data_IF_158608174354
#
_entry.id   IF_158608174354
#
_cell.length_a   1.000
_cell.length_b   1.000
_cell.length_c   1.000
_cell.angle_alpha   90.00
_cell.angle_beta   90.00
_cell.angle_gamma   90.00
#
_symmetry.space_group_name_H-M   'P 1'
#
loop_
_entity.id
_entity.type
_entity.pdbx_description
1 polymer ?
#
# COMPACT_ATOMS: atom_id res chain seq x y z
N UNK A 1 -4.68 -19.45 -20.41
CA UNK A 1 -4.96 -17.62 -18.88
C UNK A 1 -3.99 -16.84 -19.36
N UNK A 2 -4.35 -15.62 -18.80
CA UNK A 2 -3.71 -14.14 -18.86
C UNK A 2 -2.65 -13.67 -17.61
N UNK A 3 -2.58 -14.66 -16.67
CA UNK A 3 -1.70 -14.74 -15.69
C UNK A 3 -1.20 -15.80 -15.66
N UNK A 4 0.29 -15.02 -15.55
CA UNK A 4 1.47 -16.57 -15.80
C UNK A 4 2.05 -16.91 -14.09
N UNK A 5 2.16 -15.52 -13.27
CA UNK A 5 2.48 -15.50 -11.70
C UNK A 5 1.96 -14.52 -10.97
N UNK A 6 1.92 -14.56 -9.53
CA UNK A 6 1.29 -13.71 -8.83
C UNK A 6 2.44 -13.51 -7.61
N UNK A 7 2.43 -12.48 -7.63
CA UNK A 7 3.62 -12.00 -6.19
C UNK A 7 3.03 -10.72 -5.59
N UNK A 8 2.46 -11.64 -4.16
CA UNK A 8 2.11 -9.97 -3.29
C UNK A 8 2.59 -10.07 -2.17
N UNK A 9 2.71 -8.67 -1.96
CA UNK A 9 3.63 -8.12 -1.13
C UNK A 9 2.99 -7.22 0.07
N UNK A 10 3.32 -8.05 1.41
CA UNK A 10 2.82 -7.29 3.10
C UNK A 10 1.55 -6.99 2.99
N UNK A 11 0.26 -8.23 2.55
CA UNK A 11 -1.24 -8.17 2.78
C UNK A 11 -1.21 -9.87 2.77
N UNK A 12 -2.49 -10.37 3.18
CA UNK A 12 -2.55 -11.32 3.34
C UNK A 12 -4.59 -11.21 3.18
N UNK A 13 -4.91 -12.35 2.61
CA UNK A 13 -6.56 -12.09 1.82
C UNK A 13 -7.67 -12.09 3.26
N UNK A 14 -7.52 -10.95 3.78
CA UNK A 14 -8.48 -10.63 5.27
C UNK A 14 -8.99 -8.86 5.75
N UNK A 15 -9.65 -8.84 6.32
CA UNK A 15 -9.84 -7.76 6.64
C UNK A 15 -8.95 -6.96 7.54
N UNK A 16 -8.71 -5.63 7.12
CA UNK A 16 -7.97 -4.86 8.06
C UNK A 16 -8.33 -3.71 8.93
N UNK A 17 -8.33 -3.38 9.85
CA UNK A 17 -9.07 -2.27 10.59
C UNK A 17 -8.38 -0.87 10.03
N UNK A 18 -9.49 -0.08 9.46
CA UNK A 18 -9.19 1.12 9.18
C UNK A 18 -8.40 2.35 9.81
N UNK A 19 -7.19 2.40 9.33
CA UNK A 19 -5.95 3.13 10.43
C UNK A 19 -5.46 4.19 9.66
N UNK A 20 -6.37 4.80 8.33
CA UNK A 20 -5.46 6.02 7.64
C UNK A 20 -6.73 7.05 7.53
N UNK A 21 -7.41 7.12 8.18
CA UNK A 21 -8.22 8.33 8.61
C UNK A 21 -7.76 9.44 8.93
N UNK A 22 -6.67 9.28 9.61
CA UNK A 22 -5.97 10.89 10.14
C UNK A 22 -5.23 11.54 8.38
N UNK A 23 -4.68 10.63 7.80
CA UNK A 23 -3.89 11.12 6.32
C UNK A 23 -5.04 11.66 5.77
N UNK A 24 -5.70 10.55 5.53
CA UNK A 24 -7.09 10.76 4.57
C UNK A 24 -7.68 12.47 5.04
N UNK A 25 -7.45 12.57 6.32
CA UNK A 25 -8.21 14.08 6.30
C UNK A 25 -7.43 15.31 6.46
N UNK A 26 -6.12 14.87 6.93
CA UNK A 26 -4.95 15.93 6.39
C UNK A 26 -4.89 15.99 4.91
N UNK A 27 -5.28 15.34 3.95
CA UNK A 27 -5.36 15.20 2.46
C UNK A 27 -6.31 16.30 2.29
N UNK A 28 -7.68 15.70 2.68
CA UNK A 28 -8.63 16.96 2.07
C UNK A 28 -8.40 18.29 3.23
N UNK A 29 -7.48 18.55 4.17
CA UNK A 29 -7.59 19.94 4.83
C UNK A 29 -6.74 20.54 3.43
N UNK A 30 -6.34 19.97 2.73
CA UNK A 30 -5.64 20.80 1.52
C UNK A 30 -6.63 21.99 0.71
N UNK A 31 -6.55 23.27 0.89
CA UNK A 31 -7.48 24.16 -0.12
C UNK A 31 -6.00 24.35 -1.08
N UNK A 32 -6.40 23.72 -2.40
CA UNK A 32 -5.61 24.21 -3.83
C UNK A 32 -6.34 25.74 -4.29
N UNK A 33 -7.30 26.45 -3.72
CA UNK A 33 -7.67 28.10 -4.12
C UNK A 33 -6.95 28.72 -2.95
N UNK A 34 -6.22 28.01 -2.17
CA UNK A 34 -5.00 28.66 -1.16
C UNK A 34 -3.66 28.90 -1.30
N UNK A 35 -3.43 27.24 -2.07
CA UNK A 35 -2.50 26.83 -1.82
C UNK A 35 -1.78 26.62 -3.47
N UNK A 36 -0.29 27.65 -3.53
CA UNK A 36 0.23 28.10 -4.53
C UNK A 36 1.92 26.85 -4.91
N UNK A 37 2.24 26.43 -4.12
CA UNK A 37 3.21 25.50 -3.91
C UNK A 37 2.98 24.18 -3.36
N UNK A 38 3.94 23.39 -3.72
CA UNK A 38 4.17 22.14 -3.27
C UNK A 38 4.69 22.43 -2.05
N UNK A 39 5.68 22.90 -1.60
CA UNK A 39 5.82 23.85 -0.31
C UNK A 39 4.83 24.02 0.94
N UNK A 40 3.65 24.83 0.07
CA UNK A 40 2.57 25.27 1.03
C UNK A 40 1.58 23.76 1.26
N UNK A 41 1.76 23.22 0.62
CA UNK A 41 0.67 21.98 0.65
C UNK A 41 1.29 21.34 1.83
N UNK A 42 3.12 21.24 1.82
CA UNK A 42 4.08 20.46 2.79
C UNK A 42 3.53 20.90 4.31
N UNK A 43 3.36 22.04 4.34
CA UNK A 43 3.45 22.64 5.65
C UNK A 43 2.20 22.26 5.88
N UNK A 44 0.27 22.45 5.50
CA UNK A 44 -0.79 21.88 5.65
C UNK A 44 -0.57 20.44 6.07
N UNK A 45 0.06 20.08 5.29
CA UNK A 45 0.22 17.96 5.42
C UNK A 45 0.86 18.15 7.44
N UNK A 46 2.12 18.53 7.02
CA UNK A 46 2.90 18.78 8.64
C UNK A 46 2.28 19.56 10.22
N UNK A 47 0.96 19.99 9.56
CA UNK A 47 0.30 19.62 10.97
C UNK A 47 -0.28 18.84 11.36
N UNK A 48 -0.66 17.88 10.90
CA UNK A 48 -1.28 16.68 11.25
C UNK A 48 -0.58 15.27 11.00
N UNK A 49 1.09 14.89 10.34
CA UNK A 49 1.31 14.21 10.03
C UNK A 49 2.92 14.59 10.54
N UNK A 50 3.34 13.53 11.18
CA UNK A 50 4.98 14.13 11.65
C UNK A 50 6.00 13.47 11.17
N UNK A 51 5.61 12.22 10.43
CA UNK A 51 6.28 11.41 9.66
C UNK A 51 6.80 12.44 8.03
N UNK A 52 8.25 12.80 7.99
CA UNK A 52 8.32 13.75 7.04
C UNK A 52 7.98 12.64 5.67
N UNK A 53 8.95 11.53 5.83
CA UNK A 53 8.68 10.65 4.22
C UNK A 53 7.31 10.29 4.03
N UNK A 54 6.35 10.06 4.72
CA UNK A 54 4.89 10.00 4.66
C UNK A 54 4.29 11.28 3.51
N UNK A 55 4.38 12.55 4.49
CA UNK A 55 4.52 13.62 3.38
C UNK A 55 4.94 13.76 2.52
N UNK A 56 6.60 13.53 2.39
CA UNK A 56 6.96 13.14 1.01
C UNK A 56 6.17 12.46 0.10
N UNK A 57 6.05 11.11 0.67
CA UNK A 57 5.60 9.92 -0.34
C UNK A 57 4.03 10.41 -0.59
N UNK A 58 3.29 10.64 -0.07
CA UNK A 58 1.91 11.35 -0.85
C UNK A 58 1.72 12.30 -1.82
N UNK A 59 2.65 13.08 -1.48
CA UNK A 59 3.18 14.56 -2.15
C UNK A 59 3.41 14.25 -3.56
N UNK A 60 3.75 12.86 -3.93
CA UNK A 60 4.38 12.36 -5.11
C UNK A 60 3.17 12.50 -6.06
N UNK A 61 1.91 12.33 -5.31
CA UNK A 61 0.66 12.70 -6.31
C UNK A 61 -0.02 14.13 -6.34
N UNK A 62 0.86 15.22 -5.92
CA UNK A 62 0.28 16.01 -6.42
C UNK A 62 0.90 16.05 -8.07
N UNK A 63 -0.06 17.05 -9.03
CA UNK A 63 0.09 17.14 -10.50
C UNK A 63 -0.55 18.79 -10.23
N UNK A 64 0.66 19.57 -11.74
CA UNK A 64 -0.22 20.81 -11.88
C UNK A 64 -1.21 20.41 -13.01
N UNK A 65 -2.10 21.28 -13.32
CA UNK A 65 -3.54 20.84 -14.12
C UNK A 65 -2.94 22.20 -15.32
N UNK A 66 -3.36 22.24 -16.28
CA UNK A 66 -3.34 22.88 -17.51
C UNK A 66 -3.77 24.18 -17.14
N UNK A 67 -5.04 24.85 -15.85
CA UNK A 67 -4.48 26.13 -15.63
C UNK A 67 -3.60 26.45 -14.58
N UNK A 68 -2.75 25.75 -14.36
CA UNK A 68 -1.56 25.42 -13.56
C UNK A 68 -2.13 25.94 -11.94
N UNK A 69 -3.03 25.05 -11.77
CA UNK A 69 -3.38 24.95 -9.92
C UNK A 69 -2.85 23.28 -9.65
N UNK A 70 -2.47 23.64 -8.49
CA UNK A 70 -2.83 22.24 -7.84
C UNK A 70 -3.38 21.55 -7.31
N UNK A 71 -2.95 19.95 -7.95
CA UNK A 71 -4.44 19.01 -7.19
C UNK A 71 -3.74 17.26 -6.97
N UNK A 72 -4.32 16.58 -6.41
CA UNK A 72 -4.38 15.63 -6.36
C UNK A 72 -4.46 14.76 -7.55
N UNK A 73 -3.38 13.70 -7.94
CA UNK A 73 -3.93 13.09 -9.14
C UNK A 73 -4.90 11.97 -9.35
N UNK A 74 -5.12 11.41 -8.03
CA UNK A 74 -6.34 10.32 -7.53
C UNK A 74 -7.55 11.23 -6.97
N UNK A 75 -8.72 10.60 -7.18
CA UNK A 75 -9.33 10.91 -6.96
C UNK A 75 -9.70 10.46 -4.93
N UNK A 76 -9.67 11.73 -4.26
CA UNK A 76 -9.74 11.54 -2.75
C UNK A 76 -10.71 11.77 -2.04
N UNK A 77 -11.35 12.23 -2.86
CA UNK A 77 -13.38 12.31 -2.74
C UNK A 77 -13.67 10.84 -2.54
N UNK A 78 -13.59 9.81 -3.45
CA UNK A 78 -14.09 8.67 -3.42
C UNK A 78 -13.46 7.87 -2.63
N UNK A 79 -12.32 8.27 -2.56
CA UNK A 79 -11.58 7.54 -1.87
C UNK A 79 -12.06 7.73 -0.39
N UNK A 80 -12.07 8.56 0.37
CA UNK A 80 -12.37 9.20 1.47
C UNK A 80 -13.87 8.71 1.60
N UNK A 81 -14.96 8.65 0.96
CA UNK A 81 -16.31 8.11 0.93
C UNK A 81 -16.06 6.28 1.28
N UNK A 82 -15.18 5.79 0.46
CA UNK A 82 -14.95 4.02 0.53
C UNK A 82 -13.99 3.08 1.07
N UNK A 83 -13.27 4.50 1.73
CA UNK A 83 -11.82 3.67 1.65
C UNK A 83 -12.38 2.61 3.02
N UNK A 84 -13.35 3.18 4.07
CA UNK A 84 -13.54 1.93 5.47
C UNK A 84 -14.49 1.09 4.83
N UNK A 85 -15.33 1.05 3.73
CA UNK A 85 -15.89 -0.25 2.90
C UNK A 85 -14.64 -0.91 2.14
N UNK A 86 -14.13 -0.64 1.84
CA UNK A 86 -12.54 -1.33 1.13
C UNK A 86 -11.59 -2.18 1.83
N UNK A 87 -10.98 -1.54 2.77
CA UNK A 87 -10.41 -2.37 4.22
C UNK A 87 -10.57 -3.05 4.77
N UNK A 88 -12.45 -2.89 5.37
CA UNK A 88 -12.40 -3.43 6.35
C UNK A 88 -13.47 -5.12 5.73
N UNK A 89 -13.98 -4.84 4.09
CA UNK A 89 -13.79 -5.90 3.48
C UNK A 89 -12.85 -7.19 3.36
N UNK A 90 -12.80 -8.84 3.81
CA UNK A 90 -12.05 -9.25 3.14
C UNK A 90 -12.36 -9.68 1.84
N UNK A 91 -11.30 -10.12 1.41
CA UNK A 91 -10.89 -10.30 -0.25
C UNK A 91 -12.54 -11.43 -0.11
N UNK A 92 -13.33 -11.76 -0.83
CA UNK A 92 -14.48 -12.60 -1.31
C UNK A 92 -13.08 -13.96 -1.02
N UNK A 93 -13.69 -15.32 -0.96
CA UNK A 93 -13.32 -16.33 -0.65
C UNK A 93 -13.45 -16.68 -2.55
N UNK A 94 -12.49 -17.71 -2.68
CA UNK A 94 -12.49 -18.13 -4.03
C UNK A 94 -10.57 -18.75 -3.77
N UNK A 95 -10.79 -19.45 -5.21
CA UNK A 95 -9.04 -20.11 -4.97
C UNK A 95 -8.51 -19.78 -6.33
N UNK A 96 -7.38 -19.52 -5.94
CA UNK A 96 -6.07 -18.76 -7.11
C UNK A 96 -5.45 -20.24 -7.22
N UNK A 97 -5.06 -21.20 -8.37
CA UNK A 97 -4.37 -22.13 -8.53
C UNK A 97 -2.81 -21.49 -9.21
N UNK A 98 -2.45 -20.66 -9.57
CA UNK A 98 -1.65 -20.21 -10.13
C UNK A 98 -0.55 -19.86 -9.18
N UNK A 99 0.72 -19.88 -9.59
CA UNK A 99 1.89 -19.80 -8.65
C UNK A 99 1.97 -18.23 -8.21
N UNK A 100 1.95 -18.28 -6.62
CA UNK A 100 1.79 -17.17 -5.67
C UNK A 100 3.49 -17.46 -5.38
N UNK A 101 3.90 -16.24 -4.93
CA UNK A 101 4.92 -15.62 -3.59
C UNK A 101 4.27 -14.35 -3.28
N UNK A 102 4.12 -15.01 -1.76
CA UNK A 102 3.94 -14.12 -0.80
C UNK A 102 4.85 -13.20 0.14
N UNK A 103 5.23 -12.09 -0.03
CA UNK A 103 6.69 -11.25 0.63
C UNK A 103 6.02 -10.52 1.39
N UNK A 104 6.44 -11.20 3.23
CA UNK A 104 6.23 -10.53 4.49
C UNK A 104 7.32 -9.66 4.76
N UNK A 105 7.20 -8.32 4.94
CA UNK A 105 8.14 -7.75 6.00
C UNK A 105 8.50 -8.70 7.49
N UNK A 106 9.63 -8.95 8.32
CA UNK A 106 9.81 -9.42 9.29
C UNK A 106 9.35 -8.67 10.64
N UNK A 107 9.52 -7.34 10.19
CA UNK A 107 9.28 -6.47 11.07
C UNK A 107 7.28 -5.55 11.23
N UNK A 108 6.83 -6.26 10.11
CA UNK A 108 5.26 -5.96 9.32
C UNK A 108 4.33 -6.70 10.61
N UNK A 109 3.37 -6.20 10.69
CA UNK A 109 1.57 -6.76 11.33
C UNK A 109 1.19 -6.57 10.10
N UNK A 110 1.16 -7.19 9.28
CA UNK A 110 0.20 -7.08 7.89
C UNK A 110 0.03 -8.55 7.80
N UNK A 111 0.95 -9.61 7.58
CA UNK A 111 1.04 -11.20 7.91
C UNK A 111 1.18 -11.61 8.57
N UNK A 112 0.49 -12.36 9.42
CA UNK A 112 0.86 -13.24 11.11
C UNK A 112 1.04 -14.55 10.91
N UNK A 113 1.51 -14.89 11.72
CA UNK A 113 1.24 -16.74 11.89
C UNK A 113 -0.07 -17.09 11.48
N UNK A 114 -1.26 -16.87 11.75
CA UNK A 114 -2.01 -17.30 12.13
C UNK A 114 -3.19 -17.03 10.23
N UNK A 115 -2.06 -15.96 9.71
CA UNK A 115 -3.00 -15.55 8.28
C UNK A 115 -2.36 -17.26 7.31
N UNK A 116 -1.38 -18.09 7.70
CA UNK A 116 -1.03 -18.88 6.56
C UNK A 116 -1.87 -19.48 6.24
N UNK A 117 -3.02 -20.05 7.10
CA UNK A 117 -3.92 -21.04 6.58
C UNK A 117 -4.88 -20.37 5.87
N UNK A 118 -5.07 -19.32 6.10
CA UNK A 118 -6.17 -18.21 5.32
C UNK A 118 -5.49 -18.33 3.53
N UNK A 119 -4.11 -17.40 3.80
CA UNK A 119 -3.59 -17.29 2.70
C UNK A 119 -3.32 -19.34 1.97
N UNK A 120 -3.39 -20.38 2.40
CA UNK A 120 -3.49 -21.64 1.65
C UNK A 120 -4.28 -22.21 1.42
N UNK A 121 -5.18 -21.62 2.14
CA UNK A 121 -6.94 -21.78 1.72
C UNK A 121 -7.33 -21.43 0.38
N UNK A 122 -6.47 -19.98 0.36
CA UNK A 122 -7.12 -18.96 -1.01
C UNK A 122 -6.26 -19.56 -2.28
N UNK A 123 -5.18 -19.82 -1.95
CA UNK A 123 -3.57 -19.56 -2.51
C UNK A 123 -3.20 -20.97 -2.39
N UNK A 124 -3.55 -22.45 -2.74
CA UNK A 124 -2.74 -23.29 -2.65
C UNK A 124 -1.71 -23.44 -2.98
N UNK A 125 -1.55 -22.87 -4.05
CA UNK A 125 0.45 -23.05 -4.65
C UNK A 125 0.95 -22.14 -4.47
N UNK A 126 1.11 -21.43 -3.27
CA UNK A 126 1.84 -20.22 -2.42
C UNK A 126 3.15 -20.71 -2.06
N UNK A 127 4.10 -19.79 -2.04
CA UNK A 127 5.32 -19.79 -1.18
C UNK A 127 5.41 -18.38 -0.40
N UNK A 128 5.39 -18.41 1.13
CA UNK A 128 5.55 -17.03 1.96
C UNK A 128 6.98 -17.39 2.44
N UNK A 129 7.38 -16.18 2.37
CA UNK A 129 8.70 -15.36 2.48
C UNK A 129 8.83 -14.27 3.25
N UNK A 130 9.21 -14.03 4.82
CA UNK A 130 9.70 -12.62 5.42
C UNK A 130 10.78 -12.48 4.65
N UNK A 131 11.35 -10.92 4.49
CA UNK A 131 12.63 -10.54 4.23
C UNK A 131 12.71 -9.47 5.58
N UNK A 132 14.15 -10.22 5.87
CA UNK A 132 14.76 -9.76 7.45
C UNK A 132 14.76 -7.75 7.56
N UNK A 133 14.75 -7.69 8.64
CA UNK A 133 15.08 -6.38 8.62
C UNK A 133 13.92 -5.20 7.70
N UNK A 134 12.73 -5.93 7.16
CA UNK A 134 11.78 -4.94 6.52
C UNK A 134 10.60 -4.66 7.53
N UNK A 135 10.21 -3.45 7.70
CA UNK A 135 8.51 -3.15 8.18
C UNK A 135 7.91 -3.62 6.59
N UNK A 136 6.41 -2.75 6.72
CA UNK A 136 5.66 -2.95 5.82
C UNK A 136 5.88 -2.39 4.34
N UNK A 137 6.58 -1.18 4.03
CA UNK A 137 7.41 -0.98 2.61
C UNK A 137 8.97 -2.00 2.30
N UNK A 138 8.14 -3.12 2.33
CA UNK A 138 9.55 -3.91 2.42
C UNK A 138 10.46 -4.10 0.49
N UNK A 139 10.36 -3.26 0.29
CA UNK A 139 10.72 -3.32 -1.37
C UNK A 139 11.57 -2.17 -0.65
N UNK A 140 11.04 -0.88 -0.01
CA UNK A 140 11.97 0.16 0.19
C UNK A 140 12.79 0.23 1.27
N UNK A 141 12.61 -0.96 2.25
CA UNK A 141 13.45 -1.01 3.27
C UNK A 141 14.51 -2.35 3.62
N UNK A 142 14.23 -3.02 2.83
CA UNK A 142 15.11 -4.09 2.66
C UNK A 142 14.95 -4.39 0.47
N UNK A 143 15.79 -3.71 -0.45
CA UNK A 143 15.37 -3.62 -1.68
C UNK A 143 16.62 -5.29 -1.98
N UNK A 144 17.04 -5.10 -1.87
CA UNK A 144 18.61 -5.97 -1.86
C UNK A 144 17.36 -7.50 -1.87
N UNK A 145 17.27 -8.20 -0.72
CA UNK A 145 16.70 -9.16 -0.62
C UNK A 145 15.11 -9.65 -0.80
N UNK A 146 14.58 -8.24 -0.84
CA UNK A 146 13.20 -8.26 -2.00
C UNK A 146 13.83 -8.63 -3.33
N UNK A 147 14.73 -8.10 -3.97
CA UNK A 147 14.80 -7.97 -5.01
C UNK A 147 14.89 -9.76 -5.58
N UNK A 148 15.66 -10.42 -5.02
CA UNK A 148 16.37 -11.32 -5.05
C UNK A 148 15.12 -12.43 -4.83
N UNK A 149 14.51 -12.39 -3.86
CA UNK A 149 13.33 -12.75 -3.98
C UNK A 149 12.49 -13.09 -5.26
N UNK A 150 12.22 -12.22 -5.74
CA UNK A 150 11.27 -11.63 -7.17
C UNK A 150 11.99 -12.07 -7.69
N UNK A 151 12.94 -11.95 -8.24
CA UNK A 151 14.02 -12.82 -9.40
C UNK A 151 13.80 -14.49 -9.18
N UNK A 152 14.22 -14.58 -8.16
CA UNK A 152 13.98 -16.05 -8.34
C UNK A 152 12.89 -17.11 -8.23
N UNK A 153 11.56 -16.06 -7.76
CA UNK A 153 10.63 -16.64 -8.37
C UNK A 153 10.06 -16.52 -10.00
N UNK A 154 10.31 -15.07 -10.47
CA UNK A 154 10.26 -14.81 -11.33
C UNK A 154 10.88 -15.97 -12.83
N UNK A 155 12.34 -16.37 -11.91
CA UNK A 155 12.73 -17.02 -13.37
C UNK A 155 12.57 -18.68 -12.79
N UNK A 156 12.31 -19.12 -11.38
CA UNK A 156 11.85 -20.54 -11.44
C UNK A 156 11.00 -21.18 -12.63
#
# INVERSE_FOLDING_TARGET
EKLDRLIVVDISPKAYPPHHQGIIKALQSVDFSVVESRQDVEKVLGEYIHEKFVIQFLMKNLYWTDDKKLAWRFNLNTLAEKYTEFVSNAIKFGVFNGPTLFVAGANSNYILPQDELLIRQQFPNSKIIKIANAEHWVQANNPVDFNAAVKDFILS
#
